data_IF_787924033913
#
_entry.id   IF_787924033913
#
_cell.length_a   1.000
_cell.length_b   1.000
_cell.length_c   1.000
_cell.angle_alpha   90.00
_cell.angle_beta   90.00
_cell.angle_gamma   90.00
#
_symmetry.space_group_name_H-M   'P 1'
#
loop_
_entity.id
_entity.type
_entity.pdbx_description
1 polymer ?
#
# COMPACT_ATOMS: atom_id res chain seq x y z
N UNK A 1 -24.82 -28.51 0.83
CA UNK A 1 -25.27 -28.11 2.25
C UNK A 1 -24.72 -27.05 3.35
N UNK A 2 -23.02 -27.78 3.31
CA UNK A 2 -22.31 -27.16 4.11
C UNK A 2 -21.68 -25.73 3.70
N UNK A 3 -21.76 -25.37 2.16
CA UNK A 3 -21.77 -24.04 1.70
C UNK A 3 -21.88 -22.86 1.76
N UNK A 4 -23.66 -23.52 2.12
CA UNK A 4 -24.78 -22.45 2.26
C UNK A 4 -24.75 -21.62 3.78
N UNK A 5 -24.05 -22.46 4.61
CA UNK A 5 -24.34 -22.22 6.13
C UNK A 5 -23.05 -21.11 6.40
N UNK A 6 -21.83 -21.88 6.09
CA UNK A 6 -20.72 -20.89 6.61
C UNK A 6 -21.05 -19.51 5.87
N UNK A 7 -21.51 -19.44 4.05
CA UNK A 7 -22.01 -18.39 3.93
C UNK A 7 -23.49 -17.30 4.49
N UNK A 8 -24.33 -17.90 4.75
CA UNK A 8 -24.99 -17.13 5.89
C UNK A 8 -24.60 -16.61 7.12
N UNK A 9 -23.63 -17.39 7.94
CA UNK A 9 -23.36 -17.17 8.87
C UNK A 9 -22.03 -16.18 8.85
N UNK A 10 -21.45 -15.73 7.53
CA UNK A 10 -20.54 -14.86 7.18
C UNK A 10 -21.17 -13.61 7.26
N UNK A 11 -22.35 -13.73 6.22
CA UNK A 11 -23.21 -12.54 5.57
C UNK A 11 -23.84 -11.91 6.91
N UNK A 12 -23.98 -12.98 8.09
CA UNK A 12 -24.99 -12.54 9.48
C UNK A 12 -23.56 -11.74 9.99
N UNK A 13 -22.11 -11.99 10.19
CA UNK A 13 -21.04 -11.45 10.22
C UNK A 13 -21.33 -10.22 9.82
N UNK A 14 -21.30 -9.85 8.36
CA UNK A 14 -20.82 -8.89 7.73
C UNK A 14 -22.05 -7.64 8.13
N UNK A 15 -23.36 -8.22 8.39
CA UNK A 15 -24.51 -7.18 9.18
C UNK A 15 -24.70 -6.77 10.18
N UNK A 16 -23.83 -7.70 11.58
CA UNK A 16 -23.71 -7.04 12.71
C UNK A 16 -22.66 -5.65 12.99
N UNK A 17 -21.16 -6.13 11.69
CA UNK A 17 -20.14 -5.47 11.52
C UNK A 17 -20.59 -4.06 11.53
N UNK A 18 -21.57 -3.90 10.27
CA UNK A 18 -21.77 -2.87 9.55
C UNK A 18 -23.04 -1.99 11.11
N UNK A 19 -23.45 -2.53 11.66
CA UNK A 19 -24.16 -1.96 12.86
C UNK A 19 -23.19 -1.80 13.91
N UNK A 20 -22.06 -1.71 13.58
CA UNK A 20 -21.23 -1.77 15.05
C UNK A 20 -21.48 -2.56 16.20
N UNK A 21 -22.13 -3.82 15.79
CA UNK A 21 -22.23 -4.80 17.39
C UNK A 21 -21.05 -5.79 16.48
N UNK A 22 -19.86 -5.24 17.60
CA UNK A 22 -18.71 -6.46 16.99
C UNK A 22 -18.58 -7.12 17.53
N UNK A 23 -19.70 -7.58 18.99
CA UNK A 23 -19.35 -8.88 19.41
C UNK A 23 -20.00 -10.01 19.00
N UNK A 24 -21.49 -9.44 18.37
CA UNK A 24 -22.12 -10.59 17.29
C UNK A 24 -21.27 -10.71 16.00
N UNK A 25 -20.81 -9.88 15.77
CA UNK A 25 -20.06 -9.78 14.02
C UNK A 25 -18.96 -11.00 14.90
N UNK A 26 -18.28 -10.81 15.73
CA UNK A 26 -17.12 -11.89 16.08
C UNK A 26 -17.60 -13.15 16.37
N UNK A 27 -19.25 -13.54 17.10
CA UNK A 27 -19.64 -14.43 16.81
C UNK A 27 -19.73 -15.38 15.76
N UNK A 28 -20.46 -14.82 15.00
CA UNK A 28 -21.27 -15.26 13.41
C UNK A 28 -19.66 -15.36 12.70
N UNK A 29 -18.65 -14.46 12.36
CA UNK A 29 -17.36 -14.86 11.69
C UNK A 29 -16.63 -15.78 12.62
N UNK A 30 -16.71 -16.44 13.59
CA UNK A 30 -15.71 -17.54 13.81
C UNK A 30 -16.99 -18.80 13.97
N UNK A 31 -18.30 -18.79 14.06
CA UNK A 31 -19.03 -20.13 13.16
C UNK A 31 -18.96 -19.89 11.47
N UNK A 32 -18.85 -19.42 11.22
CA UNK A 32 -18.47 -19.67 9.65
C UNK A 32 -17.24 -20.33 9.43
N UNK A 33 -16.32 -19.67 10.44
CA UNK A 33 -14.78 -19.98 9.98
C UNK A 33 -14.74 -21.10 10.60
N UNK A 34 -15.53 -21.55 11.73
CA UNK A 34 -15.23 -23.22 12.37
C UNK A 34 -16.37 -24.36 11.20
N UNK A 35 -16.67 -23.37 10.43
CA UNK A 35 -17.65 -24.38 9.30
C UNK A 35 -16.85 -24.56 8.48
N UNK A 36 -16.03 -23.64 7.58
CA UNK A 36 -15.40 -23.77 6.34
C UNK A 36 -13.93 -23.23 6.18
N UNK A 37 -13.53 -22.17 7.38
CA UNK A 37 -12.06 -22.21 7.61
C UNK A 37 -11.84 -20.99 6.73
N UNK A 38 -12.88 -20.40 6.08
CA UNK A 38 -12.48 -19.15 5.22
C UNK A 38 -11.89 -17.93 5.39
N UNK A 39 -11.44 -17.54 4.08
CA UNK A 39 -10.14 -16.24 4.77
C UNK A 39 -10.69 -14.98 5.01
N UNK A 40 -11.83 -14.86 4.54
CA UNK A 40 -12.81 -13.28 4.70
C UNK A 40 -12.67 -13.32 6.44
N UNK A 41 -13.37 -14.61 6.87
CA UNK A 41 -13.99 -14.79 8.50
C UNK A 41 -12.74 -14.43 8.77
N UNK A 42 -11.67 -15.08 8.51
CA UNK A 42 -10.28 -15.03 9.32
C UNK A 42 -9.95 -13.34 9.12
N UNK A 43 -9.86 -12.74 8.64
CA UNK A 43 -9.61 -11.30 8.10
C UNK A 43 -10.54 -10.18 9.16
N UNK A 44 -11.97 -10.72 9.11
CA UNK A 44 -13.06 -9.86 9.55
C UNK A 44 -12.42 -10.20 11.22
N UNK A 45 -12.31 -11.48 11.48
CA UNK A 45 -12.11 -11.51 13.10
C UNK A 45 -10.11 -10.79 13.34
N UNK A 46 -9.63 -11.13 12.33
CA UNK A 46 -8.07 -10.26 12.93
C UNK A 46 -8.48 -8.20 12.90
N UNK A 47 -9.53 -8.32 12.15
CA UNK A 47 -9.96 -6.95 12.37
C UNK A 47 -10.67 -6.62 13.60
N UNK A 48 -11.67 -7.05 14.07
CA UNK A 48 -12.05 -7.26 15.40
C UNK A 48 -11.32 -7.22 16.32
N UNK A 49 -10.72 -7.76 16.41
CA UNK A 49 -9.18 -8.08 17.25
C UNK A 49 -8.60 -6.98 17.48
N UNK A 50 -7.97 -6.57 16.38
CA UNK A 50 -7.49 -5.30 16.22
C UNK A 50 -8.17 -4.13 16.63
N UNK A 51 -9.17 -4.01 16.60
CA UNK A 51 -10.11 -3.19 16.81
C UNK A 51 -10.68 -2.51 18.80
N UNK A 52 -10.53 -4.12 19.16
CA UNK A 52 -10.11 -4.19 20.41
C UNK A 52 -9.13 -4.54 21.24
N UNK A 53 -7.90 -3.67 20.55
CA UNK A 53 -6.94 -3.83 21.32
C UNK A 53 -6.02 -5.47 21.43
N UNK A 54 -6.69 -5.95 20.60
CA UNK A 54 -6.16 -7.54 21.24
C UNK A 54 -5.32 -7.80 19.93
N UNK A 55 -3.64 -7.15 19.84
CA UNK A 55 -2.66 -7.84 18.60
C UNK A 55 -2.33 -8.77 18.35
N UNK A 56 -2.29 -9.73 19.92
CA UNK A 56 -1.43 -10.62 19.50
C UNK A 56 -2.78 -11.38 18.85
N UNK A 57 -3.80 -11.41 19.42
CA UNK A 57 -5.35 -12.36 18.62
C UNK A 57 -5.22 -12.15 17.11
N UNK A 58 -5.08 -10.29 17.24
CA UNK A 58 -5.24 -10.44 15.47
C UNK A 58 -3.82 -10.75 14.33
N UNK A 59 -2.85 -10.94 15.17
CA UNK A 59 -1.75 -10.99 14.38
C UNK A 59 -2.11 -12.87 14.10
N UNK A 60 -2.69 -13.74 15.44
CA UNK A 60 -3.12 -15.04 14.92
C UNK A 60 -4.07 -15.08 13.83
N UNK A 61 -5.38 -14.11 13.85
CA UNK A 61 -6.11 -14.33 12.76
C UNK A 61 -5.49 -13.80 11.27
N UNK A 62 -4.77 -12.60 11.10
CA UNK A 62 -4.45 -11.98 9.88
C UNK A 62 -3.64 -13.52 9.22
N UNK A 63 -2.37 -14.11 10.56
CA UNK A 63 -1.63 -15.25 10.17
C UNK A 63 -2.62 -16.68 8.96
N UNK A 64 -3.72 -16.96 9.77
CA UNK A 64 -4.62 -17.76 8.38
C UNK A 64 -4.94 -17.14 7.75
N UNK A 65 -5.97 -15.80 7.98
CA UNK A 65 -5.89 -15.41 6.38
C UNK A 65 -5.25 -15.66 5.00
N UNK A 66 -4.08 -15.04 5.51
CA UNK A 66 -2.62 -15.01 4.39
C UNK A 66 -2.31 -16.49 4.31
N UNK A 67 -2.37 -17.39 5.24
CA UNK A 67 -2.25 -18.60 4.74
C UNK A 67 -3.15 -18.98 3.71
N UNK A 68 -4.45 -18.39 3.60
CA UNK A 68 -5.39 -18.83 2.69
C UNK A 68 -5.87 -18.18 1.62
N UNK A 69 -4.45 -17.11 1.42
CA UNK A 69 -4.33 -16.23 0.32
C UNK A 69 -5.19 -15.31 0.27
N UNK A 70 -5.47 -14.08 1.34
CA UNK A 70 -5.94 -13.26 1.95
C UNK A 70 -4.80 -12.40 1.42
N UNK A 71 -5.01 -11.38 0.47
CA UNK A 71 -3.85 -10.04 0.65
C UNK A 71 -3.72 -9.32 1.48
N UNK A 72 -4.97 -8.99 2.32
CA UNK A 72 -4.89 -7.91 2.91
C UNK A 72 -4.21 -8.29 4.49
N UNK A 73 -4.32 -9.38 4.67
CA UNK A 73 -3.86 -9.98 5.97
C UNK A 73 -2.14 -9.77 5.98
N UNK A 74 -1.19 -10.34 5.13
CA UNK A 74 -0.43 -10.05 4.94
C UNK A 74 0.14 -8.64 4.78
N UNK A 75 -0.11 -7.95 4.49
CA UNK A 75 -0.32 -6.24 4.06
C UNK A 75 -0.74 -5.98 5.65
N UNK A 76 -1.49 -5.98 6.68
CA UNK A 76 -1.85 -5.47 8.09
C UNK A 76 -0.85 -6.07 8.89
N UNK A 77 -0.16 -7.68 8.71
CA UNK A 77 1.17 -8.39 9.80
C UNK A 77 2.29 -7.23 9.11
N UNK A 78 2.35 -6.79 7.90
CA UNK A 78 3.29 -5.93 8.07
C UNK A 78 3.34 -4.75 8.89
N UNK A 79 2.42 -4.21 9.06
CA UNK A 79 1.44 -2.94 9.34
C UNK A 79 1.86 -3.42 10.76
N UNK A 80 1.38 -4.31 11.51
CA UNK A 80 1.40 -4.25 13.31
C UNK A 80 2.95 -4.35 13.57
N UNK A 81 3.72 -5.59 12.85
CA UNK A 81 5.03 -5.17 12.95
C UNK A 81 5.81 -4.13 12.96
N UNK A 82 5.87 -3.17 12.22
CA UNK A 82 6.63 -1.78 11.81
C UNK A 82 5.88 -1.37 12.81
N UNK A 83 4.54 -1.05 13.58
CA UNK A 83 4.02 0.41 14.42
C UNK A 83 4.10 -0.51 15.87
N UNK A 84 3.37 -1.98 15.88
CA UNK A 84 3.49 -2.02 17.19
C UNK A 84 4.34 -3.03 17.95
N UNK A 85 5.27 -3.11 17.39
CA UNK A 85 6.55 -4.04 17.76
C UNK A 85 7.78 -3.48 17.10
N UNK A 86 7.94 -2.58 16.48
CA UNK A 86 9.04 -2.24 15.69
C UNK A 86 10.20 -3.21 15.16
N UNK A 87 9.16 -4.43 14.80
CA UNK A 87 10.11 -5.36 14.57
C UNK A 87 10.35 -5.27 12.88
N UNK A 88 11.27 -4.85 12.51
CA UNK A 88 11.09 -4.22 11.11
C UNK A 88 11.41 -5.14 9.98
N UNK A 89 12.79 -5.92 10.92
CA UNK A 89 12.81 -7.71 9.65
C UNK A 89 11.35 -8.41 9.58
N UNK A 90 10.73 -8.42 10.16
CA UNK A 90 9.09 -9.33 10.21
C UNK A 90 8.10 -7.96 9.26
N UNK A 91 8.29 -7.26 10.07
CA UNK A 91 7.37 -5.97 8.75
C UNK A 91 7.86 -6.37 7.01
N UNK A 92 8.55 -6.34 6.71
CA UNK A 92 9.57 -7.07 5.76
C UNK A 92 9.22 -7.54 5.07
N UNK A 93 9.42 -9.12 6.06
CA UNK A 93 9.05 -10.58 5.18
C UNK A 93 7.77 -10.08 5.17
N UNK A 94 6.70 -9.70 5.35
CA UNK A 94 5.54 -9.88 5.52
C UNK A 94 4.56 -9.11 3.87
N UNK A 95 5.45 -7.81 4.09
CA UNK A 95 5.17 -6.45 3.00
C UNK A 95 5.47 -7.31 1.48
N UNK A 96 6.78 -8.08 1.98
CA UNK A 96 7.24 -8.46 0.42
C UNK A 96 6.52 -9.93 0.09
N UNK A 97 5.94 -10.69 1.20
CA UNK A 97 4.88 -11.75 0.81
C UNK A 97 3.95 -10.62 0.24
N UNK A 98 3.18 -9.78 0.76
CA UNK A 98 2.20 -9.03 0.21
C UNK A 98 2.43 -8.89 -1.15
N UNK A 99 3.61 -8.00 -2.03
CA UNK A 99 4.21 -7.31 -3.04
C UNK A 99 4.13 -8.96 -3.76
N UNK A 100 4.86 -9.66 -3.35
CA UNK A 100 5.24 -11.03 -4.51
C UNK A 100 4.04 -12.05 -4.62
N UNK A 101 3.12 -12.46 -3.81
CA UNK A 101 2.19 -13.38 -3.67
C UNK A 101 1.00 -12.80 -4.40
N UNK A 102 0.38 -11.64 -3.92
CA UNK A 102 -0.76 -10.64 -3.99
C UNK A 102 -0.98 -9.68 -4.93
N UNK A 103 0.30 -9.19 -5.31
CA UNK A 103 0.65 -7.95 -6.02
C UNK A 103 0.22 -6.87 -5.48
N UNK A 104 0.61 -7.06 -4.37
CA UNK A 104 -0.17 -5.38 -3.45
C UNK A 104 1.23 -4.73 -3.81
N UNK A 105 0.50 -3.29 -4.33
CA UNK A 105 1.09 -2.07 -4.64
C UNK A 105 1.84 -0.97 -3.71
N UNK A 106 0.97 -1.48 -2.54
CA UNK A 106 0.54 -0.53 -1.21
C UNK A 106 2.46 -1.51 -0.29
N UNK A 107 1.86 -2.66 -0.24
CA UNK A 107 3.27 -3.43 0.32
C UNK A 107 4.67 -2.91 -0.35
N UNK A 108 4.72 -2.67 -1.34
CA UNK A 108 5.60 -2.10 -1.93
C UNK A 108 6.16 -0.44 -1.77
N UNK A 109 5.06 0.35 -1.98
CA UNK A 109 5.59 1.54 -1.54
C UNK A 109 5.53 1.95 -0.10
N UNK A 110 5.13 0.88 1.29
CA UNK A 110 5.78 0.33 2.54
C UNK A 110 7.05 0.03 2.50
N UNK A 111 7.63 -1.28 1.64
CA UNK A 111 9.07 -1.23 2.08
C UNK A 111 9.98 0.08 1.63
N UNK A 112 9.03 0.44 0.49
CA UNK A 112 10.55 1.97 0.36
C UNK A 112 10.18 3.09 1.57
N UNK A 113 9.01 3.11 2.27
CA UNK A 113 9.17 4.06 3.30
C UNK A 113 9.68 3.63 4.36
N UNK A 114 9.98 2.02 4.87
CA UNK A 114 10.79 1.50 5.52
C UNK A 114 12.06 2.00 5.37
N UNK A 115 12.81 1.45 4.40
CA UNK A 115 14.27 2.04 3.88
C UNK A 115 14.15 2.83 4.22
N UNK A 116 13.65 3.92 3.48
CA UNK A 116 13.78 5.29 3.39
C UNK A 116 14.54 5.44 5.18
N UNK A 117 13.38 5.48 5.87
CA UNK A 117 13.23 5.93 7.77
C UNK A 117 14.29 5.21 7.88
N UNK A 118 15.22 4.04 7.22
CA UNK A 118 16.43 3.55 7.89
C UNK A 118 17.50 3.95 7.01
N UNK A 119 17.24 4.66 6.46
CA UNK A 119 18.32 5.69 5.58
C UNK A 119 19.14 4.53 3.90
N UNK A 120 18.18 3.94 4.34
CA UNK A 120 19.10 2.38 2.80
C UNK A 120 17.91 3.29 1.41
N UNK A 121 18.52 4.30 1.05
CA UNK A 121 17.69 5.47 -0.12
C UNK A 121 17.81 4.40 -1.09
N UNK A 122 19.38 3.46 -1.60
CA UNK A 122 19.34 2.43 -2.84
C UNK A 122 18.00 1.44 -2.55
N UNK A 123 17.77 0.73 -1.55
CA UNK A 123 16.35 -0.18 -1.06
C UNK A 123 15.69 0.49 -1.64
N UNK A 124 15.36 1.99 -1.13
CA UNK A 124 14.03 2.86 -0.99
C UNK A 124 13.67 2.86 -2.25
N UNK A 125 14.18 2.98 -3.25
CA UNK A 125 14.15 3.67 -4.70
C UNK A 125 13.91 2.42 -4.92
N UNK A 126 14.50 1.20 -4.95
CA UNK A 126 14.36 -0.25 -5.49
C UNK A 126 12.76 -0.50 -5.64
N UNK A 127 12.42 -0.33 -3.95
CA UNK A 127 10.63 -0.72 -4.14
C UNK A 127 9.71 0.20 -4.43
N UNK A 128 10.53 1.74 -4.24
CA UNK A 128 9.13 2.61 -4.96
C UNK A 128 9.08 2.40 -6.67
N UNK A 129 9.72 1.99 -6.96
CA UNK A 129 9.88 1.49 -8.52
C UNK A 129 9.05 0.52 -8.68
N UNK A 130 9.27 -0.32 -8.07
CA UNK A 130 8.05 -1.61 -7.94
C UNK A 130 6.74 -1.42 -8.06
N UNK A 131 6.43 -0.12 -6.78
CA UNK A 131 5.05 0.39 -6.66
C UNK A 131 4.46 1.17 -7.37
N UNK A 132 5.42 2.01 -8.50
CA UNK A 132 5.17 2.71 -9.32
C UNK A 132 5.12 1.78 -10.54
N UNK A 133 5.71 0.56 -11.25
CA UNK A 133 5.42 0.00 -11.94
C UNK A 133 4.06 -0.99 -12.07
N UNK A 134 3.59 -1.46 -10.43
CA UNK A 134 2.29 -1.25 -10.54
C UNK A 134 1.28 -0.46 -10.08
N UNK A 135 1.42 0.75 -10.37
CA UNK A 135 0.50 2.10 -10.41
C UNK A 135 0.32 2.57 -9.24
N UNK A 136 1.05 2.77 -8.10
CA UNK A 136 1.45 3.60 -6.99
C UNK A 136 1.10 4.69 -6.61
N UNK A 137 0.18 5.25 -7.00
CA UNK A 137 0.92 6.78 -7.10
C UNK A 137 1.59 7.90 -5.90
N UNK A 138 1.09 6.69 -4.46
CA UNK A 138 2.35 7.28 -3.51
C UNK A 138 3.13 7.08 -3.72
N UNK A 139 3.41 5.97 -4.30
CA UNK A 139 4.93 5.54 -4.82
C UNK A 139 5.95 6.59 -5.62
N UNK A 140 5.09 7.10 -7.23
CA UNK A 140 5.20 8.04 -7.23
C UNK A 140 5.87 9.77 -6.85
N UNK A 141 4.68 9.90 -5.79
CA UNK A 141 4.99 10.95 -5.05
C UNK A 141 6.25 10.74 -4.15
N UNK A 142 6.48 9.51 -3.39
CA UNK A 142 7.65 8.99 -2.35
C UNK A 142 8.52 9.32 -2.99
N UNK A 143 8.76 8.60 -4.51
CA UNK A 143 9.91 8.59 -5.19
C UNK A 143 10.20 9.69 -5.73
N UNK A 144 9.58 10.91 -6.38
CA UNK A 144 10.30 12.03 -6.50
C UNK A 144 10.66 12.90 -5.33
N UNK A 145 10.01 13.04 -4.13
CA UNK A 145 11.00 13.34 -2.79
C UNK A 145 11.95 12.77 -2.95
N UNK A 146 12.05 11.39 -2.35
CA UNK A 146 13.20 10.65 -2.51
C UNK A 146 14.29 11.21 -3.39
N UNK A 147 14.12 11.35 -4.69
CA UNK A 147 14.92 12.09 -5.68
C UNK A 147 15.33 13.71 -5.43
N UNK A 148 14.52 14.16 -4.70
CA UNK A 148 14.90 15.83 -4.99
C UNK A 148 15.74 15.57 -3.59
N UNK A 149 14.55 14.96 -2.63
CA UNK A 149 15.77 15.46 -0.80
C UNK A 149 16.66 14.61 -0.49
N UNK A 150 16.94 13.53 -1.07
CA UNK A 150 17.89 12.66 -0.52
C UNK A 150 18.93 12.37 -1.57
N UNK A 151 18.50 11.60 -3.09
CA UNK A 151 19.49 11.53 -3.86
C UNK A 151 19.68 12.80 -4.77
N UNK A 152 19.58 13.98 -4.66
CA UNK A 152 19.42 15.02 -5.30
C UNK A 152 19.99 15.26 -7.04
N UNK A 153 18.73 14.61 -7.39
CA UNK A 153 18.60 14.34 -8.57
C UNK A 153 16.91 15.07 -9.20
N UNK A 154 16.53 16.30 -9.04
CA UNK A 154 15.63 17.69 -9.91
C UNK A 154 14.92 16.66 -10.73
N UNK A 155 15.70 15.94 -11.60
CA UNK A 155 15.00 15.93 -13.34
C UNK A 155 14.29 14.41 -13.36
N UNK A 156 15.10 13.55 -12.35
CA UNK A 156 13.55 12.24 -11.56
C UNK A 156 13.24 12.70 -10.61
N UNK A 157 13.26 13.67 -9.96
CA UNK A 157 12.10 14.20 -8.80
C UNK A 157 10.89 14.47 -10.19
N UNK A 158 10.79 15.44 -10.82
CA UNK A 158 9.98 16.04 -11.43
C UNK A 158 9.68 14.98 -12.46
N UNK A 159 10.22 13.64 -12.95
CA UNK A 159 10.06 12.55 -13.97
C UNK A 159 8.51 11.94 -13.00
N UNK A 160 9.04 11.41 -12.12
CA UNK A 160 8.28 11.24 -10.90
C UNK A 160 6.31 12.16 -10.89
N UNK A 161 6.61 13.07 -10.21
CA UNK A 161 6.08 14.25 -9.78
C UNK A 161 4.98 14.33 -11.19
N UNK A 162 5.33 14.41 -12.52
CA UNK A 162 4.72 15.16 -13.48
C UNK A 162 3.50 14.17 -13.91
N UNK A 163 4.06 12.67 -13.45
CA UNK A 163 3.06 11.79 -13.77
C UNK A 163 1.77 11.51 -12.92
N UNK A 164 2.09 12.39 -11.71
CA UNK A 164 0.72 12.93 -10.64
C UNK A 164 -0.13 13.90 -11.53
N UNK A 165 -0.01 14.34 -12.70
CA UNK A 165 -1.02 15.32 -12.89
C UNK A 165 -1.90 14.63 -13.37
N UNK A 166 -3.20 14.93 -13.25
CA UNK A 166 -4.95 14.21 -13.96
C UNK A 166 -4.62 12.75 -13.13
N UNK A 167 -3.61 12.16 -12.36
CA UNK A 167 -4.02 10.74 -11.81
C UNK A 167 -4.14 11.39 -10.83
N UNK A 168 -3.79 12.07 -9.96
CA UNK A 168 -3.48 12.50 -8.46
C UNK A 168 -4.06 13.85 -7.83
N UNK A 169 -3.66 14.85 -8.85
CA UNK A 169 -3.62 16.24 -8.40
C UNK A 169 -3.46 16.71 -10.04
N UNK A 170 -4.30 18.30 -10.20
CA UNK A 170 -4.23 19.04 -11.15
C UNK A 170 -3.00 19.67 -11.47
N UNK A 171 -2.52 19.66 -12.91
CA UNK A 171 -1.25 19.97 -13.69
C UNK A 171 -0.61 21.61 -12.61
N UNK A 172 -1.85 22.56 -12.74
CA UNK A 172 -1.34 23.86 -11.59
C UNK A 172 -1.03 23.64 -10.45
N UNK A 173 -1.59 22.59 -9.62
CA UNK A 173 -1.11 22.17 -8.24
C UNK A 173 0.28 21.55 -7.74
N UNK A 174 0.86 20.73 -9.44
CA UNK A 174 1.97 19.72 -9.59
C UNK A 174 3.33 20.68 -9.65
N UNK A 175 2.47 21.94 -10.95
CA UNK A 175 3.83 23.02 -11.37
C UNK A 175 4.27 24.13 -10.24
N UNK A 176 3.17 24.43 -9.71
CA UNK A 176 3.53 25.26 -8.40
C UNK A 176 4.15 24.86 -7.75
N UNK A 177 3.67 23.50 -7.03
CA UNK A 177 4.44 22.51 -5.85
C UNK A 177 6.11 22.81 -6.39
N UNK A 178 6.59 22.26 -7.71
CA UNK A 178 7.75 22.48 -7.90
C UNK A 178 8.27 24.59 -8.27
N UNK A 179 7.63 24.90 -8.89
CA UNK A 179 8.17 26.16 -8.93
C UNK A 179 8.52 26.95 -7.57
N UNK A 180 7.74 26.93 -6.99
CA UNK A 180 7.56 27.52 -5.72
C UNK A 180 8.17 26.86 -4.32
N UNK A 181 7.99 25.69 -4.32
CA UNK A 181 8.48 24.82 -3.10
C UNK A 181 9.97 24.38 -3.36
N UNK A 182 9.82 24.01 -4.29
CA UNK A 182 11.14 23.09 -4.83
C UNK A 182 12.26 23.94 -5.27
N UNK A 183 11.59 25.18 -5.83
CA UNK A 183 12.45 26.29 -6.67
C UNK A 183 12.79 25.90 -8.11
N UNK A 184 12.80 25.05 -8.60
CA UNK A 184 12.86 24.80 -9.69
C UNK A 184 13.03 25.14 -10.85
N UNK A 185 14.18 25.76 -11.77
CA UNK A 185 14.08 26.02 -13.21
C UNK A 185 12.97 25.52 -14.07
N UNK A 186 12.46 26.24 -15.29
CA UNK A 186 11.84 25.50 -16.10
C UNK A 186 12.47 24.82 -17.23
N UNK A 187 13.62 24.81 -17.14
CA UNK A 187 14.98 23.70 -17.98
C UNK A 187 14.77 22.27 -16.81
N UNK A 188 14.81 22.49 -16.00
CA UNK A 188 14.89 21.49 -14.85
C UNK A 188 13.56 20.09 -15.50
N UNK A 189 12.22 21.10 -15.05
CA UNK A 189 10.83 20.84 -15.63
C UNK A 189 10.92 20.02 -16.86
N UNK A 190 11.37 20.94 -18.05
CA UNK A 190 11.65 21.03 -18.98
C UNK A 190 11.77 19.31 -19.35
N UNK A 191 13.14 19.09 -19.05
CA UNK A 191 13.80 17.59 -18.94
C UNK A 191 12.92 16.51 -18.08
N UNK A 192 12.59 16.65 -17.39
CA UNK A 192 11.76 15.90 -16.63
C UNK A 192 10.37 15.36 -16.90
N UNK A 193 9.57 16.36 -17.83
CA UNK A 193 8.66 16.26 -18.75
C UNK A 193 8.90 14.97 -19.82
N UNK A 194 10.09 15.45 -20.89
CA UNK A 194 10.69 14.37 -21.60
C UNK A 194 11.18 13.35 -20.84
N UNK A 195 11.48 13.49 -19.80
CA UNK A 195 12.05 12.15 -18.99
C UNK A 195 11.02 11.12 -19.02
N UNK A 196 10.03 11.69 -18.10
CA UNK A 196 8.16 10.51 -18.00
C UNK A 196 8.00 10.13 -19.07
N UNK A 197 7.78 10.65 -19.85
CA UNK A 197 7.68 10.04 -21.49
C UNK A 197 8.02 8.88 -21.84
N UNK A 198 9.24 8.82 -21.64
CA UNK A 198 10.49 7.61 -22.16
C UNK A 198 10.71 6.64 -21.14
N UNK A 199 10.09 6.90 -19.59
CA UNK A 199 10.62 5.57 -18.99
C UNK A 199 9.86 4.76 -19.29
N UNK A 200 10.55 3.80 -18.66
CA UNK A 200 10.09 2.49 -18.71
C UNK A 200 9.87 1.92 -17.46
N UNK A 201 9.94 2.77 -16.18
CA UNK A 201 9.60 2.28 -14.82
C UNK A 201 7.66 2.89 -15.11
N UNK A 202 7.27 4.31 -15.68
CA UNK A 202 5.99 4.76 -15.55
C UNK A 202 5.24 4.56 -16.27
N UNK A 203 3.79 3.74 -15.69
CA UNK A 203 3.67 2.57 -16.73
C UNK A 203 2.25 3.44 -17.96
N UNK A 204 2.36 3.20 -19.05
CA UNK A 204 1.74 4.26 -20.04
C UNK A 204 0.93 5.01 -19.81
N UNK A 205 -0.54 4.48 -19.39
CA UNK A 205 -1.74 5.14 -18.53
C UNK A 205 -1.87 6.34 -17.57
N UNK A 206 -0.04 6.56 -16.88
CA UNK A 206 0.40 7.06 -15.89
C UNK A 206 1.27 8.60 -16.64
N UNK A 207 1.48 8.25 -18.17
CA UNK A 207 2.47 9.13 -18.27
C UNK A 207 1.10 10.23 -18.66
N UNK A 208 1.85 11.62 -18.46
CA UNK A 208 1.21 12.85 -18.59
C UNK A 208 1.75 13.40 -19.97
N UNK A 209 0.77 13.20 -20.89
CA UNK A 209 0.97 14.22 -22.43
C UNK A 209 0.75 15.59 -22.51
N UNK A 210 -0.34 16.35 -21.53
CA UNK A 210 -0.76 17.24 -21.76
C UNK A 210 0.42 18.56 -22.19
N UNK A 211 1.90 18.48 -22.66
CA UNK A 211 2.72 19.67 -22.57
C UNK A 211 2.97 20.14 -20.87
N UNK A 212 4.18 20.51 -20.66
CA UNK A 212 4.53 21.73 -19.59
C UNK A 212 4.41 22.85 -19.72
#
# INVERSE_FOLDING_TARGET
MADSDYEASYNIGVFYQQLEDYKLAEFWYKKSWNISQNKDSAFNLGQIYKRNNNINKAIQWYKKASQLGDNSGAFLLGVIYENNFKKYNEAIKWYKKSYNHFKDKDAANNLGLLYKNQKDYKKSEVWYKKAVERESLDALKNLGRLYHYKLQDDVQAVTYFIALINNKYPKKRILSYMREDWKLPCSTIQKGYQAQLNSKIIPEKLKYKGGI
#
